data_IF_419879017984
#
_entry.id   IF_419879017984
#
_cell.length_a   1.000
_cell.length_b   1.000
_cell.length_c   1.000
_cell.angle_alpha   90.00
_cell.angle_beta   90.00
_cell.angle_gamma   90.00
#
_symmetry.space_group_name_H-M   'P 1'
#
loop_
_entity.id
_entity.type
_entity.pdbx_description
1 polymer ?
#
# COMPACT_ATOMS: atom_id res chain seq x y z
N UNK A 1 20.68 1.53 -6.46
CA UNK A 1 19.04 1.36 -7.25
C UNK A 1 18.83 0.05 -7.65
N UNK A 2 17.61 -0.44 -6.71
CA UNK A 2 16.99 -1.78 -7.48
C UNK A 2 15.33 -1.60 -7.88
N UNK A 3 14.54 -2.60 -8.61
CA UNK A 3 13.39 -2.80 -8.09
C UNK A 3 12.94 -4.02 -8.10
N UNK A 4 12.07 -4.58 -6.96
CA UNK A 4 11.83 -5.58 -6.60
C UNK A 4 10.14 -5.52 -6.96
N UNK A 5 9.97 -6.93 -7.40
CA UNK A 5 8.61 -6.81 -7.57
C UNK A 5 7.74 -8.01 -6.53
N UNK A 6 6.33 -7.34 -5.97
CA UNK A 6 6.03 -8.09 -4.76
C UNK A 6 4.50 -8.37 -5.57
N UNK A 7 4.35 -8.75 -6.98
CA UNK A 7 2.98 -9.21 -7.41
C UNK A 7 2.29 -8.28 -7.92
N UNK A 8 1.08 -8.80 -9.05
CA UNK A 8 0.48 -7.73 -9.39
C UNK A 8 1.03 -6.64 -10.38
N UNK A 9 0.94 -5.17 -9.55
CA UNK A 9 1.77 -3.55 -10.06
C UNK A 9 2.30 -3.36 -8.87
N UNK A 10 2.40 -4.20 -7.93
CA UNK A 10 3.15 -3.55 -6.52
C UNK A 10 4.67 -3.84 -7.04
N UNK A 11 5.33 -2.52 -7.10
CA UNK A 11 7.17 -2.96 -7.29
C UNK A 11 7.82 -1.91 -6.43
N UNK A 12 8.61 -2.42 -5.89
CA UNK A 12 9.13 -1.01 -5.19
C UNK A 12 10.74 -0.59 -5.36
N UNK A 13 10.89 0.59 -5.59
CA UNK A 13 11.89 1.29 -6.15
C UNK A 13 12.79 1.88 -5.06
N UNK A 14 13.79 0.71 -4.69
CA UNK A 14 15.14 1.25 -4.15
C UNK A 14 16.53 2.15 -4.43
N UNK A 15 16.92 3.16 -4.21
CA UNK A 15 17.67 3.93 -4.55
C UNK A 15 19.46 3.47 -3.57
N UNK A 16 18.65 2.70 -2.26
CA UNK A 16 19.77 2.78 -1.24
C UNK A 16 19.75 3.64 0.03
N UNK A 17 19.05 4.95 -0.21
CA UNK A 17 18.51 5.88 0.73
C UNK A 17 17.31 6.07 1.09
N UNK A 18 16.12 5.70 0.02
CA UNK A 18 15.09 6.12 -0.07
C UNK A 18 14.36 5.15 -1.17
N UNK A 19 13.02 4.80 -0.11
CA UNK A 19 12.23 3.85 -1.01
C UNK A 19 10.92 3.97 -1.17
N UNK A 20 10.05 3.70 -2.65
CA UNK A 20 8.97 4.34 -3.19
C UNK A 20 8.55 3.15 -3.36
N UNK A 21 7.35 2.60 -3.23
CA UNK A 21 5.95 1.70 -3.86
C UNK A 21 4.81 1.94 -3.95
N UNK A 22 4.54 0.83 -5.10
CA UNK A 22 3.31 1.03 -6.11
C UNK A 22 2.10 -0.16 -5.01
N UNK A 23 1.23 0.27 -4.83
CA UNK A 23 0.24 -0.25 -4.81
C UNK A 23 0.49 -0.96 -3.32
N UNK A 24 0.83 -1.53 -3.46
CA UNK A 24 1.00 -2.43 -1.63
C UNK A 24 0.37 -3.74 -1.50
N UNK A 25 0.02 -4.01 -3.00
CA UNK A 25 -1.32 -5.18 -2.01
C UNK A 25 -0.65 -6.83 -1.61
N UNK A 26 -0.67 -6.79 -0.77
CA UNK A 26 0.38 -7.63 0.16
C UNK A 26 -1.22 -8.82 0.88
N UNK A 27 -2.24 -8.14 0.72
CA UNK A 27 -3.27 -9.07 1.86
C UNK A 27 -3.43 -10.55 1.04
N UNK A 28 -3.90 -9.86 -0.87
CA UNK A 28 -4.58 -11.20 -1.93
C UNK A 28 -5.67 -11.57 -1.77
N UNK A 29 -6.99 -11.22 -1.04
CA UNK A 29 -7.81 -12.12 -0.41
C UNK A 29 -8.70 -12.85 -1.41
N UNK A 30 -8.85 -14.36 -1.70
CA UNK A 30 -9.33 -15.02 -2.20
C UNK A 30 -10.59 -14.19 -2.40
N UNK A 31 -11.24 -14.43 -3.29
CA UNK A 31 -12.86 -13.88 -3.90
C UNK A 31 -13.54 -14.70 -3.63
N UNK A 32 -14.45 -14.68 -2.28
CA UNK A 32 -15.35 -15.76 -1.96
C UNK A 32 -17.16 -15.50 -2.17
N UNK A 33 -16.78 -14.29 -3.35
CA UNK A 33 -18.24 -13.84 -3.56
C UNK A 33 -18.63 -12.45 -3.66
N UNK A 34 -19.79 -12.04 -4.18
CA UNK A 34 -20.22 -10.65 -4.43
C UNK A 34 -20.49 -10.33 -3.39
N UNK A 35 -21.52 -11.17 -2.54
CA UNK A 35 -21.62 -10.49 -0.79
C UNK A 35 -20.43 -10.52 0.22
N UNK A 36 -19.47 -10.78 -0.12
CA UNK A 36 -17.93 -10.65 0.65
C UNK A 36 -17.53 -9.32 0.62
N UNK A 37 -17.18 -8.70 1.76
CA UNK A 37 -15.99 -7.48 1.37
C UNK A 37 -14.74 -7.77 1.94
N UNK A 38 -13.77 -7.50 0.42
CA UNK A 38 -12.36 -7.59 0.81
C UNK A 38 -12.24 -6.72 1.94
N UNK A 39 -11.17 -7.41 2.97
CA UNK A 39 -10.56 -6.49 4.24
C UNK A 39 -9.36 -6.35 4.20
N UNK A 40 -8.44 -5.71 4.13
CA UNK A 40 -6.60 -5.90 4.39
C UNK A 40 -6.47 -6.74 5.48
N UNK A 41 -5.23 -7.50 5.08
CA UNK A 41 -4.80 -8.90 6.23
C UNK A 41 -3.69 -7.74 6.99
N UNK A 42 -4.25 -7.09 8.03
CA UNK A 42 -2.94 -6.46 8.62
C UNK A 42 -2.06 -7.34 8.97
N UNK A 43 -2.18 -8.06 9.49
CA UNK A 43 -0.96 -9.62 9.99
C UNK A 43 -0.02 -9.44 9.08
N UNK A 44 -0.79 -9.85 7.31
CA UNK A 44 0.30 -9.95 6.18
C UNK A 44 0.78 -8.79 6.06
N UNK A 45 0.37 -7.62 6.33
CA UNK A 45 1.00 -6.12 5.87
C UNK A 45 2.35 -6.11 6.80
N UNK A 46 1.58 -6.34 8.16
CA UNK A 46 2.58 -6.16 8.85
C UNK A 46 4.23 -7.03 8.66
N UNK A 47 3.71 -8.42 8.40
CA UNK A 47 4.73 -9.14 7.98
C UNK A 47 5.71 -8.70 6.60
N UNK A 48 5.06 -8.55 5.56
CA UNK A 48 5.54 -7.75 4.71
C UNK A 48 6.10 -6.70 5.01
N UNK A 49 5.84 -5.75 5.29
CA UNK A 49 6.42 -4.54 5.64
C UNK A 49 8.02 -4.64 6.29
N UNK A 50 7.83 -5.71 7.34
CA UNK A 50 9.23 -5.98 7.89
C UNK A 50 10.28 -6.74 6.82
N UNK A 51 9.50 -8.19 6.18
CA UNK A 51 10.69 -8.69 4.99
C UNK A 51 11.03 -8.04 3.76
N UNK A 52 10.20 -7.63 3.61
CA UNK A 52 10.70 -6.16 2.68
C UNK A 52 11.12 -5.44 2.73
N UNK A 53 11.49 -5.13 4.32
CA UNK A 53 12.32 -3.50 4.56
C UNK A 53 12.18 -2.39 4.48
N UNK A 54 10.42 -2.02 4.84
CA UNK A 54 9.74 -0.68 4.53
C UNK A 54 9.99 0.36 5.39
N UNK A 55 10.96 0.47 6.06
CA UNK A 55 11.39 1.10 7.50
C UNK A 55 11.58 2.60 6.68
N UNK A 56 12.16 2.47 5.83
CA UNK A 56 12.67 4.19 4.66
C UNK A 56 11.56 4.63 4.07
N UNK A 57 10.41 3.82 4.00
CA UNK A 57 9.37 4.02 2.67
C UNK A 57 8.36 5.64 2.53
N UNK A 58 9.40 6.39 1.97
CA UNK A 58 8.73 7.67 1.86
C UNK A 58 7.68 7.85 1.26
N UNK A 59 7.11 7.17 0.42
CA UNK A 59 6.05 7.24 -0.32
C UNK A 59 5.46 6.05 -0.94
N UNK A 60 3.83 5.93 -1.00
CA UNK A 60 3.60 4.86 -1.50
C UNK A 60 2.02 5.32 -2.18
N UNK A 61 2.16 4.71 -3.54
CA UNK A 61 0.49 5.28 -4.39
C UNK A 61 0.36 4.28 -5.34
N UNK A 62 -1.71 4.23 -5.57
CA UNK A 62 -1.99 3.38 -6.28
C UNK A 62 -1.50 3.68 -7.77
N UNK A 63 -1.65 2.68 -8.66
CA UNK A 63 -1.77 2.91 -9.83
C UNK A 63 -2.73 3.46 -10.40
N UNK A 64 -4.00 2.86 -9.66
CA UNK A 64 -5.54 3.27 -10.00
C UNK A 64 -6.08 3.01 -9.02
N UNK A 65 -7.33 3.59 -8.53
CA UNK A 65 -7.58 3.40 -6.97
C UNK A 65 -8.96 1.61 -7.03
N UNK A 66 -8.82 0.81 -7.84
CA UNK A 66 -8.94 -0.46 -8.30
C UNK A 66 -8.61 -1.28 -6.71
N UNK A 67 -9.23 -2.33 -6.17
CA UNK A 67 -9.66 -2.99 -4.82
C UNK A 67 -7.75 -3.77 -4.65
N UNK A 68 -7.05 -4.16 -6.02
CA UNK A 68 -6.23 -5.08 -6.35
C UNK A 68 -4.60 -4.18 -6.18
N UNK A 69 -4.98 -2.78 -5.91
CA UNK A 69 -4.17 -1.48 -5.41
C UNK A 69 -4.36 -0.78 -4.64
N UNK A 70 -5.54 -0.44 -4.62
CA UNK A 70 -5.26 0.66 -3.28
C UNK A 70 -5.88 -0.19 -1.70
N UNK A 71 -6.47 -1.35 -1.91
CA UNK A 71 -7.01 -1.70 -0.51
C UNK A 71 -6.12 -1.33 0.72
N UNK A 72 -5.19 -2.18 0.23
CA UNK A 72 -4.10 -2.10 1.24
C UNK A 72 -3.10 -1.10 1.53
N UNK A 73 -3.05 -0.02 0.62
CA UNK A 73 -2.42 1.39 0.44
C UNK A 73 -2.16 1.98 2.01
N UNK A 74 -3.45 1.95 2.16
CA UNK A 74 -3.92 2.94 3.15
C UNK A 74 -3.07 2.47 5.10
N UNK A 75 -3.17 1.40 4.92
CA UNK A 75 -2.60 0.37 6.03
C UNK A 75 -0.91 0.19 6.13
N UNK A 76 -0.77 -0.17 4.45
CA UNK A 76 0.50 0.35 4.62
C UNK A 76 1.54 1.40 4.93
N UNK A 77 0.72 2.26 4.87
CA UNK A 77 1.30 4.10 5.00
C UNK A 77 1.13 3.87 6.56
N UNK A 78 0.02 3.99 7.15
CA UNK A 78 0.12 3.59 8.77
C UNK A 78 1.72 2.92 9.15
N UNK A 79 1.63 1.54 8.76
CA UNK A 79 2.78 0.77 9.30
C UNK A 79 3.71 1.07 9.14
N UNK A 80 4.24 1.91 8.09
CA UNK A 80 5.44 2.35 7.60
C UNK A 80 5.65 3.86 8.13
N UNK A 81 4.44 4.74 8.07
CA UNK A 81 4.58 6.19 7.89
C UNK A 81 5.14 7.09 6.81
N UNK A 82 4.84 6.21 5.74
CA UNK A 82 4.83 7.16 4.48
C UNK A 82 3.84 7.71 4.24
N UNK A 83 4.14 8.94 3.02
CA UNK A 83 2.84 9.42 2.64
C UNK A 83 2.10 8.60 1.16
N UNK A 84 0.95 8.90 1.32
CA UNK A 84 0.05 8.35 0.06
C UNK A 84 0.20 9.46 -0.73
N UNK A 85 0.72 9.48 -1.62
CA UNK A 85 0.05 10.27 -3.32
C UNK A 85 -0.99 9.22 -4.04
N UNK A 86 -1.76 10.45 -5.02
CA UNK A 86 -2.60 9.56 -5.93
C UNK A 86 -3.75 10.28 -6.25
N UNK A 87 -4.93 9.85 -7.02
CA UNK A 87 -5.77 10.41 -6.70
C UNK A 87 -6.26 10.69 -5.55
N UNK A 88 -7.82 11.86 -5.53
CA UNK A 88 -9.18 12.07 -4.77
C UNK A 88 -9.32 10.52 -4.77
N UNK A 89 -10.01 9.85 -5.16
CA UNK A 89 -10.61 8.32 -5.23
C UNK A 89 -9.50 7.47 -3.71
N UNK A 90 -7.95 7.67 -4.37
CA UNK A 90 -7.20 6.99 -3.80
C UNK A 90 -7.02 7.75 -2.35
N UNK A 91 -7.14 8.96 -1.94
CA UNK A 91 -7.23 9.73 -0.67
C UNK A 91 -8.41 9.34 -0.19
N UNK A 92 -9.19 9.07 -0.21
CA UNK A 92 -10.45 8.53 0.47
C UNK A 92 -10.28 6.76 0.69
N UNK A 93 -9.88 6.18 -0.08
CA UNK A 93 -9.62 5.23 0.45
C UNK A 93 -8.91 5.36 1.57
N UNK A 94 -7.32 6.25 1.90
CA UNK A 94 -6.53 6.11 2.86
C UNK A 94 -6.92 6.86 4.13
N UNK A 95 -7.96 8.03 3.62
CA UNK A 95 -8.92 8.79 5.05
C UNK A 95 -9.69 7.56 5.29
N UNK A 96 -10.56 6.43 4.74
CA UNK A 96 -11.03 5.32 4.82
C UNK A 96 -10.18 3.91 6.14
N UNK A 97 -9.00 4.29 5.89
CA UNK A 97 -8.10 3.24 6.61
C UNK A 97 -7.29 4.40 7.88
N UNK A 98 -8.19 5.73 8.03
CA UNK A 98 -7.61 6.46 9.07
C UNK A 98 -6.15 6.89 9.19
N UNK A 99 -5.68 7.48 7.91
CA UNK A 99 -4.32 8.02 7.60
C UNK A 99 -4.72 9.37 7.40
N UNK A 100 -3.87 9.78 8.19
CA UNK A 100 -3.82 11.21 8.45
C UNK A 100 -3.90 12.40 7.32
N UNK A 101 -4.42 13.49 6.96
CA UNK A 101 -4.29 14.24 6.29
C UNK A 101 -3.18 14.84 5.59
N UNK A 102 -2.40 15.47 6.88
CA UNK A 102 -0.78 15.49 6.27
C UNK A 102 -0.02 14.61 5.77
N UNK A 103 -0.49 13.50 5.68
CA UNK A 103 0.14 12.34 4.77
C UNK A 103 -0.28 12.11 3.42
N UNK A 104 -1.36 12.79 3.26
CA UNK A 104 -2.37 12.51 2.02
C UNK A 104 -2.29 13.52 1.22
N UNK A 105 -0.98 13.19 -0.23
CA UNK A 105 -0.57 14.21 -1.25
C UNK A 105 -1.41 14.24 -2.44
#
# INVERSE_FOLDING_TARGET
>A
MSVTWYGVSTLLFDDGETKVLTDGFFSRPFFAGLDSIAEPDTAQIARMVETADLHDLAMITAVHSHFDHAMDLGVVALATGAAVFGSESTANVSRGAGVAESKIV
#
